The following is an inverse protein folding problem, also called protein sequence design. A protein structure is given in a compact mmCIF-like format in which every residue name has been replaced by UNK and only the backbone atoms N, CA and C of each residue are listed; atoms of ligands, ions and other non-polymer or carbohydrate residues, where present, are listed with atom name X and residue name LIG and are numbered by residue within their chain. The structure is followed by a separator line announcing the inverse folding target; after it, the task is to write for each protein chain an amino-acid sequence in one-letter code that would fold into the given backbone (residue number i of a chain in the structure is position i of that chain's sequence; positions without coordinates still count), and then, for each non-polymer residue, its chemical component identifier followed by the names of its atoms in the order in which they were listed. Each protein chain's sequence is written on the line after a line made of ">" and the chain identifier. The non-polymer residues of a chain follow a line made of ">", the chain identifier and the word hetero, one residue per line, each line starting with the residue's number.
data_IF_967467137667
#
_entry.id   IF_967467137667
#
_cell.length_a   1.000
_cell.length_b   1.000
_cell.length_c   1.000
_cell.angle_alpha   90.00
_cell.angle_beta   90.00
_cell.angle_gamma   90.00
#
_symmetry.space_group_name_H-M   'P 1'
#
loop_
_entity.id
_entity.type
_entity.pdbx_description
1 polymer ?
#
# COMPACT_ATOMS: atom_id res chain seq x y z
N UNK A 1 -42.34 2.20 -11.41
CA UNK A 1 -41.10 1.93 -10.42
C UNK A 1 -39.91 0.87 -10.96
N UNK A 2 -38.76 2.22 -10.99
CA UNK A 2 -37.63 1.77 -11.97
C UNK A 2 -36.72 0.98 -10.34
N UNK A 3 -36.16 -0.32 -10.95
CA UNK A 3 -35.37 -1.07 -10.16
C UNK A 3 -34.40 -1.08 -10.81
N UNK A 4 -33.77 0.07 -9.90
CA UNK A 4 -31.94 0.56 -9.77
C UNK A 4 -31.45 -1.16 -9.49
N UNK A 5 -30.28 -1.31 -10.37
CA UNK A 5 -29.39 -2.96 -10.21
C UNK A 5 -28.85 -1.47 -8.73
N UNK A 6 -28.62 -2.97 -7.99
CA UNK A 6 -27.89 -2.82 -6.68
C UNK A 6 -26.46 -3.47 -7.22
N UNK A 7 -25.87 -2.30 -6.76
CA UNK A 7 -23.83 -2.43 -7.22
C UNK A 7 -23.63 -3.62 -6.26
N UNK A 8 -23.37 -4.38 -6.01
CA UNK A 8 -22.82 -5.44 -5.25
C UNK A 8 -21.21 -4.81 -4.69
N UNK A 9 -21.19 -3.99 -3.54
CA UNK A 9 -19.53 -3.92 -3.18
C UNK A 9 -18.38 -4.97 -3.31
N UNK A 10 -17.52 -5.02 -4.27
CA UNK A 10 -16.35 -6.27 -4.07
C UNK A 10 -15.92 -6.14 -2.52
N UNK A 11 -15.95 -7.08 -1.68
CA UNK A 11 -14.71 -6.88 -0.50
C UNK A 11 -13.41 -6.62 -0.97
N UNK A 12 -13.19 -5.93 -0.18
CA UNK A 12 -11.56 -5.62 -0.01
C UNK A 12 -10.93 -6.87 0.37
N UNK A 13 -9.76 -7.58 -0.40
CA UNK A 13 -8.47 -8.06 -0.34
C UNK A 13 -7.45 -7.76 0.47
N UNK A 14 -7.10 -8.11 1.80
CA UNK A 14 -6.11 -7.49 2.66
C UNK A 14 -4.52 -8.56 2.43
N UNK A 15 -3.71 -8.21 2.10
CA UNK A 15 -2.21 -9.24 2.15
C UNK A 15 -1.34 -8.62 3.16
N UNK A 16 -0.44 -9.88 3.55
CA UNK A 16 0.40 -9.29 4.49
C UNK A 16 0.12 -9.50 5.92
N UNK A 17 1.10 -9.72 6.85
CA UNK A 17 2.35 -9.05 6.35
C UNK A 17 3.35 -10.50 6.11
N UNK A 18 4.00 -10.10 4.67
CA UNK A 18 4.57 -11.07 3.91
C UNK A 18 6.08 -10.62 4.06
N UNK A 19 6.92 -11.50 3.71
CA UNK A 19 8.21 -11.07 3.66
C UNK A 19 8.41 -10.61 2.29
N UNK A 20 9.55 -9.54 2.31
CA UNK A 20 9.70 -8.57 1.24
C UNK A 20 10.70 -7.98 1.57
N UNK A 21 11.81 -8.71 -0.22
CA UNK A 21 13.23 -7.89 -0.24
C UNK A 21 13.57 -7.36 -1.07
N UNK A 22 12.44 -7.43 -1.92
CA UNK A 22 12.43 -6.46 -2.88
C UNK A 22 10.85 -6.49 -3.82
N UNK A 23 11.04 -5.36 -4.72
CA UNK A 23 9.72 -5.35 -5.80
C UNK A 23 9.32 -6.70 -6.43
N UNK A 24 10.03 -7.57 -6.40
CA UNK A 24 10.06 -9.21 -7.10
C UNK A 24 8.73 -9.84 -5.69
N UNK A 25 8.75 -9.55 -4.78
CA UNK A 25 8.49 -10.33 -3.76
C UNK A 25 6.77 -9.61 -3.37
N UNK A 26 6.24 -8.24 -4.01
CA UNK A 26 5.03 -7.47 -4.11
C UNK A 26 4.16 -8.35 -4.57
N UNK A 27 3.16 -8.83 -3.96
CA UNK A 27 1.37 -9.49 -4.49
C UNK A 27 1.06 -8.39 -5.93
N UNK A 28 1.66 -7.29 -6.05
CA UNK A 28 1.49 -6.44 -7.35
C UNK A 28 2.31 -6.41 -7.72
N UNK A 29 3.79 -7.06 -7.41
CA UNK A 29 4.59 -6.90 -9.15
C UNK A 29 3.88 -7.88 -9.92
N UNK A 30 4.16 -7.24 -11.51
CA UNK A 30 3.97 -8.11 -12.64
C UNK A 30 2.12 -8.26 -13.15
N UNK A 31 1.40 -7.59 -12.20
CA UNK A 31 0.38 -7.39 -12.56
C UNK A 31 0.27 -6.25 -13.08
N UNK A 32 -1.16 -6.05 -14.56
CA UNK A 32 -1.52 -4.83 -14.90
C UNK A 32 -2.10 -3.74 -14.75
N UNK A 33 -1.85 -2.93 -14.76
CA UNK A 33 -2.15 -1.68 -14.51
C UNK A 33 -3.05 -0.39 -15.31
N UNK A 34 -3.38 0.54 -15.35
CA UNK A 34 -4.02 1.83 -15.76
C UNK A 34 -2.42 2.79 -15.75
N UNK A 35 -2.60 2.90 -14.49
CA UNK A 35 -1.47 3.50 -13.93
C UNK A 35 -0.61 2.46 -12.24
N UNK A 36 0.59 2.54 -12.59
CA UNK A 36 1.37 1.99 -10.71
C UNK A 36 2.59 2.71 -10.79
N UNK A 37 2.56 3.08 -9.24
CA UNK A 37 3.79 3.74 -8.90
C UNK A 37 4.62 3.52 -7.37
N UNK A 38 5.64 2.85 -7.82
CA UNK A 38 6.46 2.66 -6.60
C UNK A 38 7.28 3.96 -6.30
N UNK A 39 7.43 4.41 -4.81
CA UNK A 39 7.86 4.94 -4.16
C UNK A 39 8.84 4.18 -3.34
N UNK A 40 10.39 4.24 -3.62
CA UNK A 40 11.31 3.61 -2.67
C UNK A 40 11.80 4.67 -2.11
N UNK A 41 11.58 6.15 -1.86
CA UNK A 41 12.07 7.23 -1.13
C UNK A 41 13.99 7.24 -1.43
N UNK A 42 14.90 6.11 -2.01
CA UNK A 42 15.98 6.63 -2.37
C UNK A 42 16.35 8.13 -2.91
N UNK A 43 15.46 8.85 -3.66
CA UNK A 43 15.95 9.79 -4.20
C UNK A 43 16.05 11.27 -3.13
N UNK A 44 15.26 10.69 -1.42
CA UNK A 44 15.06 11.60 -0.08
C UNK A 44 13.87 12.36 -0.33
N UNK A 45 12.68 11.95 -1.22
CA UNK A 45 11.45 12.39 -0.96
C UNK A 45 10.47 11.32 -1.22
N UNK A 46 9.04 12.00 -0.98
CA UNK A 46 8.04 11.18 -1.16
C UNK A 46 7.33 12.15 -2.58
N UNK A 47 7.60 11.59 -3.66
CA UNK A 47 7.31 12.87 -5.07
C UNK A 47 6.53 11.95 -6.22
N UNK A 48 6.12 10.52 -6.28
CA UNK A 48 4.81 10.15 -6.66
C UNK A 48 3.76 10.55 -6.95
N UNK A 49 2.87 10.63 -8.36
CA UNK A 49 2.17 11.10 -8.57
C UNK A 49 0.81 10.88 -7.36
N UNK A 50 0.24 12.18 -6.94
CA UNK A 50 -1.32 11.99 -5.98
C UNK A 50 -1.08 11.05 -4.85
N UNK A 51 -0.15 11.37 -3.85
CA UNK A 51 -0.11 10.91 -2.88
C UNK A 51 0.47 12.11 -2.02
N UNK A 52 0.14 11.50 -0.41
CA UNK A 52 0.44 12.80 0.40
C UNK A 52 0.23 11.81 2.27
N UNK A 53 1.50 12.45 2.93
CA UNK A 53 1.29 11.76 3.93
C UNK A 53 1.09 12.72 5.15
N UNK A 54 -0.42 12.34 5.60
CA UNK A 54 -0.85 13.27 7.11
C UNK A 54 -0.01 13.58 8.14
N UNK A 55 0.93 12.79 8.42
CA UNK A 55 1.32 13.09 9.36
C UNK A 55 2.84 13.86 9.40
N UNK A 56 4.03 14.22 10.47
CA UNK A 56 5.22 14.37 10.28
C UNK A 56 6.05 13.49 9.61
N UNK A 57 7.16 13.14 8.63
CA UNK A 57 7.76 12.23 8.67
C UNK A 57 8.97 12.77 7.67
N UNK A 58 9.79 12.44 7.93
CA UNK A 58 10.80 12.62 6.84
C UNK A 58 11.87 11.53 6.19
N UNK A 59 12.52 11.63 4.84
CA UNK A 59 13.61 10.73 4.16
C UNK A 59 14.97 11.15 4.35
N UNK A 60 15.28 12.00 5.59
CA UNK A 60 16.16 12.87 5.83
C UNK A 60 17.18 11.67 7.14
N UNK A 61 16.92 10.40 7.51
CA UNK A 61 17.60 10.04 7.66
C UNK A 61 18.94 9.36 7.80
N UNK A 62 19.73 9.14 8.66
CA UNK A 62 20.99 8.80 7.89
C UNK A 62 21.30 7.85 7.94
N UNK A 63 21.80 7.28 6.37
CA UNK A 63 22.26 6.21 6.07
C UNK A 63 22.69 5.07 7.08
N UNK A 64 23.80 5.72 7.88
CA UNK A 64 23.92 4.51 9.08
C UNK A 64 22.68 3.80 9.97
N UNK A 65 21.79 4.41 9.75
CA UNK A 65 20.69 4.04 10.65
C UNK A 65 19.01 3.53 9.80
N UNK A 66 19.88 3.82 8.47
CA UNK A 66 18.23 3.99 7.27
C UNK A 66 18.32 2.18 7.19
N UNK A 67 16.90 1.78 7.89
CA UNK A 67 16.26 0.56 7.65
C UNK A 67 15.45 0.34 6.34
N UNK A 68 16.25 0.48 5.14
CA UNK A 68 15.37 0.40 3.89
C UNK A 68 15.30 -1.22 3.33
N UNK A 69 15.02 -1.25 2.25
CA UNK A 69 14.24 -3.37 1.99
C UNK A 69 15.92 -3.32 0.99
N UNK A 70 16.13 -4.50 1.41
CA UNK A 70 17.41 -5.69 1.31
C UNK A 70 17.78 -5.10 -0.25
N UNK A 71 16.86 -5.18 -1.26
CA UNK A 71 17.15 -5.12 -2.92
C UNK A 71 18.34 -3.40 -2.65
N UNK A 72 17.96 -2.20 -2.05
CA UNK A 72 17.68 -1.01 -2.66
C UNK A 72 19.49 -0.93 -2.80
N UNK A 73 20.16 -1.61 -1.98
CA UNK A 73 21.42 -1.49 -2.52
C UNK A 73 21.86 -1.78 -3.68
N UNK A 74 21.08 -3.27 -4.73
CA UNK A 74 20.94 -3.37 -5.69
C UNK A 74 21.71 -5.03 -5.45
N UNK A 75 21.81 -5.51 -4.08
CA UNK A 75 22.33 -7.07 -3.44
C UNK A 75 21.19 -7.25 -2.56
N UNK A 76 20.43 -8.44 -2.81
CA UNK A 76 20.07 -8.88 -1.91
C UNK A 76 20.16 -10.19 -0.85
N UNK A 77 21.50 -9.42 0.25
CA UNK A 77 22.24 -10.27 1.05
C UNK A 77 21.76 -10.12 2.68
N UNK A 78 20.68 -9.67 3.02
CA UNK A 78 19.80 -9.60 4.14
C UNK A 78 20.44 -8.68 5.22
N UNK A 79 21.04 -7.15 3.92
CA UNK A 79 21.20 -6.06 4.63
C UNK A 79 21.15 -4.81 3.38
N UNK A 80 20.28 -3.85 3.82
CA UNK A 80 19.99 -2.85 3.19
C UNK A 80 21.50 -1.92 3.25
N UNK A 81 22.49 -1.76 2.56
CA UNK A 81 23.67 -1.47 2.56
C UNK A 81 23.80 0.09 1.83
N UNK A 82 25.20 0.71 2.09
CA UNK A 82 25.51 1.99 1.37
C UNK A 82 24.50 2.89 1.20
N UNK A 83 24.28 3.79 0.33
CA UNK A 83 23.43 5.37 0.66
C UNK A 83 21.56 4.99 0.04
N UNK A 84 20.89 4.04 0.94
CA UNK A 84 19.45 3.86 1.27
C UNK A 84 19.12 4.92 1.76
N UNK A 85 17.84 4.91 1.74
CA UNK A 85 16.84 5.91 2.06
C UNK A 85 15.32 5.06 2.40
N UNK A 86 14.99 5.59 3.42
CA UNK A 86 13.33 5.06 4.38
C UNK A 86 12.46 6.11 4.34
N UNK A 87 11.57 6.04 4.96
CA UNK A 87 10.52 6.99 5.48
C UNK A 87 10.78 6.74 6.95
N UNK A 88 10.85 7.81 7.61
CA UNK A 88 11.14 7.78 8.93
C UNK A 88 10.10 8.68 9.43
N UNK A 89 9.95 8.34 10.73
CA UNK A 89 8.32 8.90 12.01
C UNK A 89 9.91 10.13 12.08
N UNK A 90 10.76 10.54 12.51
CA UNK A 90 11.58 11.33 13.10
C UNK A 90 11.31 11.38 14.58
N UNK A 91 11.05 10.64 15.06
CA UNK A 91 10.23 10.37 16.63
C UNK A 91 9.00 11.49 16.77
N UNK A 92 8.69 11.51 15.70
CA UNK A 92 7.12 12.84 15.97
C UNK A 92 6.01 12.33 16.21
N UNK A 93 5.79 10.73 15.92
CA UNK A 93 4.37 10.09 15.29
C UNK A 93 4.51 8.58 15.60
N UNK A 94 3.11 7.99 15.75
CA UNK A 94 3.22 6.52 16.12
C UNK A 94 2.40 5.98 15.00
N UNK A 95 1.77 6.81 14.12
CA UNK A 95 1.08 6.36 13.23
C UNK A 95 1.23 7.50 11.81
N UNK A 96 1.59 6.70 10.00
CA UNK A 96 1.56 6.91 9.08
C UNK A 96 0.37 6.73 8.23
N UNK A 97 -0.33 7.53 7.50
CA UNK A 97 -1.44 7.82 6.74
C UNK A 97 -1.00 7.93 5.64
N UNK A 98 -1.06 7.50 4.38
CA UNK A 98 -1.05 8.13 2.86
C UNK A 98 -2.40 8.22 2.55
N UNK A 99 -2.64 9.27 1.85
CA UNK A 99 -3.66 9.73 1.35
C UNK A 99 -3.71 9.80 -0.17
N UNK A 100 -4.67 9.20 -0.70
CA UNK A 100 -4.53 9.29 -2.46
C UNK A 100 -5.34 9.92 -3.13
N UNK A 101 -5.46 11.14 -4.28
CA UNK A 101 -6.06 11.72 -4.68
C UNK A 101 -6.20 11.49 -5.69
N UNK A 102 -7.44 11.44 -6.16
CA UNK A 102 -8.06 10.88 -7.37
C UNK A 102 -7.94 11.53 -8.10
N UNK A 103 -8.06 13.01 -8.22
CA UNK A 103 -7.92 14.36 -9.24
C UNK A 103 -6.41 14.18 -9.67
N UNK A 104 -5.21 13.71 -9.25
CA UNK A 104 -3.83 13.89 -8.98
C UNK A 104 -3.45 12.53 -10.17
N UNK A 105 -5.01 11.66 -10.06
CA UNK A 105 -4.53 10.36 -10.85
C UNK A 105 -5.93 10.12 -11.85
N UNK A 106 -5.87 11.18 -12.54
CA UNK A 106 -6.82 10.55 -13.89
C UNK A 106 -8.07 10.93 -13.62
N UNK A 107 -8.24 11.26 -12.29
CA UNK A 107 -9.92 10.83 -11.77
C UNK A 107 -10.30 9.57 -10.73
N UNK A 108 -9.08 8.86 -10.85
CA UNK A 108 -9.33 7.18 -10.41
C UNK A 108 -8.74 7.16 -9.44
N UNK A 109 -8.95 6.85 -7.99
CA UNK A 109 -8.03 6.21 -6.89
C UNK A 109 -7.84 5.25 -7.28
N UNK A 110 -6.46 4.46 -6.59
CA UNK A 110 -5.70 3.07 -6.86
C UNK A 110 -7.14 2.54 -6.12
N UNK A 111 -6.62 1.16 -6.72
CA UNK A 111 -7.53 -0.39 -6.61
C UNK A 111 -6.34 -1.22 -5.91
N UNK A 112 -5.41 -0.63 -5.44
CA UNK A 112 -3.87 -1.46 -5.28
C UNK A 112 -3.33 -0.68 -4.29
N UNK A 113 -3.50 -0.50 -2.83
CA UNK A 113 -2.24 -0.32 -2.26
C UNK A 113 -1.72 -0.39 -1.59
N UNK A 114 -0.17 -0.65 -0.81
CA UNK A 114 0.64 -1.53 -0.10
C UNK A 114 2.07 -0.32 0.17
N UNK A 115 2.80 -1.19 1.36
CA UNK A 115 3.52 -0.29 2.12
C UNK A 115 4.53 -1.57 2.59
N UNK A 116 5.86 -1.00 2.38
CA UNK A 116 6.93 -2.20 3.29
C UNK A 116 7.02 -1.69 4.33
N UNK A 117 6.58 -2.57 5.60
CA UNK A 117 7.46 -1.55 6.99
C UNK A 117 8.82 -2.35 7.52
N UNK A 118 9.89 -1.69 7.86
CA UNK A 118 11.27 -2.44 8.24
C UNK A 118 11.50 -1.98 9.09
N UNK A 119 11.49 -1.13 9.88
CA UNK A 119 11.47 -1.22 11.87
C UNK A 119 10.94 -0.48 12.30
N UNK A 120 11.02 -0.69 13.77
CA UNK A 120 10.34 0.06 15.02
C UNK A 120 11.55 -0.17 16.04
N UNK A 121 11.92 1.21 16.68
CA UNK A 121 12.87 1.45 17.47
C UNK A 121 12.26 1.71 19.17
N UNK A 122 12.69 2.28 20.00
CA UNK A 122 12.56 2.76 21.17
C UNK A 122 12.31 4.04 20.85
N UNK A 123 11.13 4.56 21.87
CA UNK A 123 10.55 6.23 21.81
C UNK A 123 12.13 7.18 21.77
N UNK A 124 12.02 8.05 21.10
CA UNK A 124 13.39 9.25 20.80
C UNK A 124 14.36 8.20 20.58
N UNK A 125 14.51 7.42 20.21
CA UNK A 125 16.27 6.71 19.60
C UNK A 125 16.79 5.35 20.43
N UNK A 126 17.00 4.26 19.82
CA UNK A 126 17.86 3.27 20.59
C UNK A 126 17.35 2.19 20.15
N UNK A 127 17.93 1.20 20.00
CA UNK A 127 18.03 -0.39 19.80
C UNK A 127 16.36 -0.88 20.70
N UNK A 128 15.16 -1.42 20.29
CA UNK A 128 14.09 -2.11 20.10
C UNK A 128 14.44 -3.40 21.38
N UNK A 129 13.95 -3.11 22.53
CA UNK A 129 13.71 -4.28 23.34
C UNK A 129 12.68 -5.49 22.93
N UNK A 130 13.07 -6.42 23.19
CA UNK A 130 12.11 -7.43 22.59
C UNK A 130 10.39 -7.49 23.12
N UNK A 131 10.36 -6.50 24.49
CA UNK A 131 9.15 -6.24 24.74
C UNK A 131 8.00 -4.67 23.91
N UNK A 132 9.29 -4.79 23.07
CA UNK A 132 9.18 -3.24 22.25
C UNK A 132 8.46 -3.93 20.80
N UNK A 133 8.36 -5.43 20.56
CA UNK A 133 7.96 -5.88 19.24
C UNK A 133 6.84 -6.36 19.63
N UNK A 134 6.17 -6.45 21.01
CA UNK A 134 4.95 -7.46 21.15
C UNK A 134 3.56 -6.37 20.50
N UNK A 135 2.90 -6.81 19.91
CA UNK A 135 1.64 -6.44 19.07
C UNK A 135 1.77 -4.87 18.49
N UNK A 136 3.01 -4.66 17.80
CA UNK A 136 3.44 -3.60 17.62
C UNK A 136 3.21 -3.19 16.46
N UNK A 137 2.36 -3.62 15.09
CA UNK A 137 2.05 -2.91 13.70
C UNK A 137 0.58 -3.37 13.37
N UNK A 138 -0.26 -2.16 13.67
CA UNK A 138 -1.44 -2.58 12.58
C UNK A 138 -1.77 -1.43 11.38
N UNK A 139 -2.45 -2.15 10.39
CA UNK A 139 -2.58 -1.95 9.04
C UNK A 139 -4.17 -1.99 8.84
N UNK A 140 -4.44 -0.54 8.88
CA UNK A 140 -5.84 -0.22 7.77
C UNK A 140 -5.74 0.20 6.46
N UNK A 141 -6.67 0.24 5.83
CA UNK A 141 -7.44 0.95 4.60
C UNK A 141 -8.38 1.61 4.60
N UNK A 142 -8.38 2.39 3.52
CA UNK A 142 -9.96 3.01 3.86
C UNK A 142 -10.78 3.11 2.19
N UNK A 143 -12.03 2.62 1.84
CA UNK A 143 -12.48 2.94 0.65
C UNK A 143 -12.52 4.36 0.25
N UNK A 144 -13.38 4.88 -1.22
CA UNK A 144 -13.35 6.09 -1.75
C UNK A 144 -14.16 6.94 -0.79
N UNK A 145 -15.16 6.40 -0.09
CA UNK A 145 -15.69 7.45 0.65
C UNK A 145 -14.99 7.59 2.21
N UNK A 146 -13.89 6.96 1.94
CA UNK A 146 -13.00 7.40 3.54
C UNK A 146 -13.70 6.49 4.96
N UNK A 147 -14.33 5.49 4.63
CA UNK A 147 -14.76 4.61 5.86
C UNK A 147 -13.84 3.27 5.84
N UNK A 148 -13.81 2.83 6.35
CA UNK A 148 -12.70 1.71 6.94
C UNK A 148 -12.85 0.15 6.10
N UNK A 149 -11.71 -0.25 5.26
CA UNK A 149 -12.82 -1.23 4.82
C UNK A 149 -12.11 -3.20 5.74
N UNK A 150 -11.59 -2.32 6.72
CA UNK A 150 -10.82 -3.32 7.91
C UNK A 150 -9.54 -3.49 8.12
N UNK A 151 -9.17 -3.78 8.99
CA UNK A 151 -7.70 -4.16 10.25
C UNK A 151 -7.21 -5.40 10.08
N UNK A 152 -5.94 -5.53 9.48
CA UNK A 152 -4.68 -6.26 10.31
C UNK A 152 -3.96 -6.26 11.03
N UNK A 153 -3.91 -6.78 12.32
CA UNK A 153 -3.34 -7.24 13.54
C UNK A 153 -4.45 -7.00 14.32
N UNK A 154 -3.29 -6.37 15.76
CA UNK A 154 -2.09 -6.19 15.77
C UNK A 154 -0.92 -7.45 15.45
N UNK A 155 0.27 -7.08 14.92
CA UNK A 155 1.21 -8.26 14.63
C UNK A 155 2.73 -7.75 15.67
N UNK A 156 3.34 -8.46 15.85
CA UNK A 156 4.50 -8.07 16.70
C UNK A 156 5.38 -8.42 15.29
N UNK A 157 6.44 -7.27 15.21
CA UNK A 157 7.38 -7.62 13.75
C UNK A 157 8.60 -6.48 14.69
N UNK A 158 9.72 -6.60 13.81
CA UNK A 158 10.91 -5.99 14.05
C UNK A 158 11.90 -7.20 14.51
N UNK A 159 13.25 -7.02 14.75
CA UNK A 159 14.25 -7.78 15.50
C UNK A 159 14.59 -6.89 16.69
N UNK A 160 15.66 -7.23 17.23
CA UNK A 160 16.61 -5.94 18.46
C UNK A 160 17.58 -5.69 17.69
N UNK A 161 17.17 -5.52 16.37
CA UNK A 161 18.45 -4.45 15.55
C UNK A 161 18.16 -3.23 15.33
N UNK A 162 19.28 -2.49 15.01
CA UNK A 162 18.73 -1.07 14.39
C UNK A 162 19.94 -0.76 13.21
N UNK A 163 20.24 -1.97 12.90
CA UNK A 163 21.85 -2.11 12.48
C UNK A 163 21.13 -3.01 10.48
N UNK A 164 20.49 -2.08 9.91
CA UNK A 164 19.98 -2.03 8.26
C UNK A 164 19.99 -3.81 7.98
N UNK A 165 19.30 -4.47 9.06
CA UNK A 165 19.01 -5.76 8.86
C UNK A 165 17.44 -5.98 8.40
N UNK A 166 17.35 -7.01 7.31
CA UNK A 166 16.50 -6.67 6.37
C UNK A 166 15.57 -8.24 6.64
N UNK A 167 15.87 -8.98 7.29
CA UNK A 167 14.93 -10.26 7.61
C UNK A 167 13.73 -10.07 8.25
N UNK A 168 13.02 -8.65 8.68
CA UNK A 168 12.41 -8.34 9.35
C UNK A 168 11.34 -7.65 8.53
N UNK A 169 11.35 -7.39 7.34
CA UNK A 169 10.72 -6.39 6.51
C UNK A 169 9.41 -7.14 6.20
N UNK A 170 8.40 -6.22 6.31
CA UNK A 170 7.04 -6.64 5.89
C UNK A 170 6.26 -6.24 5.05
N UNK A 171 5.91 -6.89 3.73
CA UNK A 171 4.76 -6.25 3.06
C UNK A 171 3.23 -6.24 3.74
N UNK A 172 2.40 -4.64 3.46
CA UNK A 172 0.71 -4.88 3.92
C UNK A 172 0.33 -4.29 2.75
N UNK A 173 -0.98 -4.64 2.34
CA UNK A 173 -1.38 -4.25 1.34
C UNK A 173 -3.05 -4.44 1.27
N UNK A 174 -3.90 -3.72 0.17
CA UNK A 174 -5.07 -4.22 0.36
C UNK A 174 -4.85 -3.61 -1.44
N UNK A 175 -6.82 -4.56 -1.92
CA UNK A 175 -7.18 -4.08 -2.93
C UNK A 175 -8.42 -4.16 -3.00
N UNK A 176 -9.16 -2.77 -3.39
CA UNK A 176 -10.56 -2.50 -3.39
C UNK A 176 -10.51 -1.98 -5.34
N UNK A 177 -11.85 -2.44 -5.65
CA UNK A 177 -12.01 -2.19 -6.92
C UNK A 177 -12.84 -1.20 -6.81
N UNK A 178 -13.47 -1.03 -5.55
CA UNK A 178 -14.24 0.51 -5.53
C UNK A 178 -13.41 2.03 -5.22
N UNK A 179 -12.20 1.45 -5.20
CA UNK A 179 -11.15 2.69 -5.15
C UNK A 179 -10.70 2.53 -3.80
N UNK A 180 -9.24 2.60 -3.12
CA UNK A 180 -8.53 3.06 -1.87
C UNK A 180 -8.08 4.71 -1.90
N UNK A 181 -8.85 5.57 -0.53
CA UNK A 181 -8.57 6.67 -0.48
C UNK A 181 -7.42 7.05 -0.09
N UNK A 182 -7.00 5.68 1.44
CA UNK A 182 -6.07 6.07 2.24
C UNK A 182 -5.59 4.36 2.68
N UNK A 183 -3.82 4.32 2.98
CA UNK A 183 -3.59 3.47 4.07
C UNK A 183 -3.24 4.04 5.30
N UNK A 184 -3.09 3.02 5.97
CA UNK A 184 -2.85 3.55 7.31
C UNK A 184 -1.37 2.64 8.27
N UNK A 185 -0.67 2.19 8.62
CA UNK A 185 -0.28 2.20 9.83
C UNK A 185 -0.33 2.73 10.72
N UNK A 186 -0.54 2.20 11.91
CA UNK A 186 -0.01 2.62 13.45
C UNK A 186 1.18 1.52 14.15
N UNK A 187 1.31 2.21 14.75
CA UNK A 187 2.89 1.60 15.70
C UNK A 187 2.01 1.87 17.31
N UNK A 188 1.35 1.30 17.90
CA UNK A 188 0.80 2.07 19.44
C UNK A 188 1.73 2.12 20.30
N UNK A 189 1.79 3.29 20.94
CA UNK A 189 2.80 3.84 21.78
C UNK A 189 4.47 3.41 21.65
N UNK A 190 4.55 3.54 19.82
CA UNK A 190 5.96 3.97 19.99
C UNK A 190 5.84 5.01 18.03
N UNK A 191 7.07 5.84 18.53
CA UNK A 191 7.10 6.94 17.81
C UNK A 191 8.45 6.87 16.96
N UNK A 192 9.37 5.66 17.33
CA UNK A 192 10.23 5.68 15.90
C UNK A 192 10.15 4.65 15.10
N UNK A 193 9.82 4.34 14.32
CA UNK A 193 9.40 3.87 12.70
C UNK A 193 9.94 4.28 11.32
N UNK A 194 10.46 2.82 10.33
CA UNK A 194 10.84 2.94 9.42
C UNK A 194 9.90 2.87 8.70
N UNK A 195 9.51 2.97 6.87
CA UNK A 195 8.78 1.89 6.45
C UNK A 195 9.36 2.69 4.77
N UNK A 196 9.11 1.91 3.50
CA UNK A 196 9.72 2.05 2.60
C UNK A 196 9.03 1.26 1.24
N UNK A 197 8.99 1.48 0.43
CA UNK A 197 8.02 0.98 -0.96
C UNK A 197 6.87 1.21 -1.00
N UNK A 198 6.85 2.41 -0.88
CA UNK A 198 5.23 2.59 -1.01
C UNK A 198 4.53 2.18 -2.20
N UNK A 199 3.28 1.31 -2.89
CA UNK A 199 2.97 0.92 -3.80
C UNK A 199 1.71 1.20 -4.06
N UNK A 200 1.30 1.73 -4.85
CA UNK A 200 -0.40 2.24 -5.54
C UNK A 200 -0.01 2.11 -7.03
N UNK A 201 -1.58 1.66 -7.52
CA UNK A 201 -2.35 1.60 -8.79
C UNK A 201 -3.20 0.83 -9.18
N UNK A 202 -3.91 1.76 -10.09
CA UNK A 202 -5.62 1.19 -10.41
C UNK A 202 -5.35 0.36 -11.66
N UNK A 203 -5.94 -0.88 -11.41
CA UNK A 203 -6.35 -2.11 -12.53
C UNK A 203 -7.49 -1.45 -13.06
N UNK A 204 -7.62 -1.70 -14.28
CA UNK A 204 -9.12 -1.42 -15.19
C UNK A 204 -10.17 -2.43 -14.15
N UNK A 205 -11.40 -1.97 -13.90
CA UNK A 205 -12.34 -2.87 -13.49
C UNK A 205 -13.00 -3.54 -14.91
N UNK A 206 -13.20 -5.21 -15.14
CA UNK A 206 -13.95 -5.51 -15.90
C UNK A 206 -15.11 -5.38 -16.38
N UNK A 207 -15.33 -5.19 -17.79
CA UNK A 207 -16.85 -4.43 -17.47
C UNK A 207 -17.98 -5.40 -17.17
N UNK A 208 -18.75 -5.60 -16.27
CA UNK A 208 -19.77 -6.38 -15.37
C UNK A 208 -19.97 -7.12 -17.30
N UNK A 209 -20.23 -8.40 -16.90
CA UNK A 209 -20.40 -9.28 -18.03
C UNK A 209 -21.86 -9.01 -18.45
N UNK A 210 -23.04 -8.27 -17.56
CA UNK A 210 -24.61 -8.03 -17.91
C UNK A 210 -24.78 -7.21 -19.13
N UNK A 211 -23.52 -6.12 -18.78
CA UNK A 211 -23.01 -5.19 -20.00
C UNK A 211 -23.17 -6.26 -21.62
N UNK A 212 -22.16 -6.94 -21.31
CA UNK A 212 -21.79 -7.47 -22.58
C UNK A 212 -23.27 -8.64 -23.21
N UNK A 213 -24.30 -9.40 -22.08
CA UNK A 213 -25.26 -9.69 -22.29
C UNK A 213 -26.69 -9.09 -22.47
N UNK A 214 -26.43 -7.43 -22.54
CA UNK A 214 -27.18 -6.73 -22.74
C UNK A 214 -27.17 -6.34 -24.05
N UNK A 215 -25.93 -5.95 -24.29
CA UNK A 215 -25.93 -5.51 -25.86
C UNK A 215 -26.06 -6.87 -26.80
N UNK A 216 -25.56 -8.33 -26.61
CA UNK A 216 -25.72 -9.25 -27.19
C UNK A 216 -27.63 -8.97 -27.56
N UNK A 217 -27.98 -8.78 -26.12
CA UNK A 217 -29.66 -9.57 -26.29
C UNK A 217 -30.58 -8.08 -27.31
N UNK A 218 -29.93 -6.79 -27.13
CA UNK A 218 -29.97 -5.75 -27.96
C UNK A 218 -29.83 -5.87 -29.56
N UNK A 219 -28.82 -6.88 -29.92
CA UNK A 219 -28.30 -6.46 -31.12
C UNK A 219 -29.01 -7.98 -31.84
N UNK A 220 -29.78 -8.81 -31.03
CA UNK A 220 -30.73 -9.94 -31.29
C UNK A 220 -31.96 -9.45 -31.38
N UNK A 221 -32.71 -8.43 -30.95
CA UNK A 221 -33.62 -7.69 -31.11
C UNK A 221 -33.66 -7.16 -32.28
N UNK A 222 -32.51 -6.30 -33.17
CA UNK A 222 -32.24 -5.48 -34.26
C UNK A 222 -32.16 -6.74 -34.74
N UNK A 223 -31.85 -7.65 -35.34
CA UNK A 223 -31.72 -8.77 -36.30
C UNK A 223 -33.04 -8.87 -36.33
N UNK A 224 -33.73 -9.37 -35.33
CA UNK A 224 -34.81 -9.85 -35.28
C UNK A 224 -36.07 -8.89 -36.02
N UNK A 225 -35.69 -7.92 -35.25
CA UNK A 225 -37.14 -6.52 -36.32
C UNK A 225 -36.55 -6.18 -37.88
N UNK A 226 -35.14 -6.56 -38.26
CA UNK A 226 -34.99 -6.16 -39.65
C UNK A 226 -35.19 -7.27 -40.70
N UNK A 227 -35.61 -8.61 -40.55
CA UNK A 227 -36.09 -9.73 -40.74
C UNK A 227 -37.53 -9.76 -40.88
N UNK A 228 -38.42 -9.02 -40.52
CA UNK A 228 -39.80 -9.23 -40.13
C UNK A 228 -40.25 -8.12 -40.66
N UNK A 229 -39.64 -6.63 -41.49
CA UNK A 229 -40.63 -6.06 -42.29
C UNK A 229 -39.47 -6.00 -43.97
#
# INVERSE_FOLDING_TARGET
>A
MAILPFSVATAAIFYGPTGYLSFSDSPFGGQSFDYFYLEDFEDGALNTPGVSISEVATTNISTSYSDSVDGDDGVIDGFATGQTMSLFSNFDTSTFTFNFSASELDGNLPTHAGIVWTDIGRNNGGTPLATDLIDNTIFEAFHSLGNSLGVLGPYSLGDTSIRRTTGEDRFFGVTNLDGISAIKISMPEKNNWEVDHLQYGSSPVPLPSSLSFLALGLGWLVVRLRRRG
#
